data_IF_177313420160
#
_entry.id   IF_177313420160
#
_cell.length_a   1.000
_cell.length_b   1.000
_cell.length_c   1.000
_cell.angle_alpha   90.00
_cell.angle_beta   90.00
_cell.angle_gamma   90.00
#
_symmetry.space_group_name_H-M   'P 1'
#
loop_
_entity.id
_entity.type
_entity.pdbx_description
1 polymer ?
#
# COMPACT_ATOMS: atom_id res chain seq x y z
N UNK A 1 -35.82 -26.59 -25.60
CA UNK A 1 -35.36 -26.91 -24.59
C UNK A 1 -33.94 -26.51 -24.33
N UNK A 2 -32.83 -26.39 -25.14
CA UNK A 2 -31.50 -25.98 -24.94
C UNK A 2 -31.67 -24.55 -24.15
N UNK A 3 -32.14 -23.46 -23.88
CA UNK A 3 -32.28 -22.52 -23.44
C UNK A 3 -32.16 -22.65 -21.31
N UNK A 4 -33.00 -22.91 -21.24
CA UNK A 4 -32.82 -23.21 -19.39
C UNK A 4 -31.66 -24.28 -18.81
N UNK A 5 -31.55 -25.00 -20.10
CA UNK A 5 -29.31 -25.62 -19.02
C UNK A 5 -28.56 -24.27 -19.00
N UNK A 6 -28.01 -23.48 -19.86
CA UNK A 6 -27.20 -22.58 -19.87
C UNK A 6 -27.35 -21.24 -18.65
N UNK A 7 -28.60 -21.19 -18.32
CA UNK A 7 -28.60 -20.21 -17.79
C UNK A 7 -28.41 -20.89 -16.21
N UNK A 8 -29.27 -22.12 -15.65
CA UNK A 8 -28.75 -22.78 -14.57
C UNK A 8 -27.34 -22.69 -13.97
N UNK A 9 -26.33 -22.97 -15.26
CA UNK A 9 -25.00 -23.52 -15.13
C UNK A 9 -24.31 -22.38 -14.84
N UNK A 10 -24.53 -20.80 -15.04
CA UNK A 10 -24.24 -19.64 -15.10
C UNK A 10 -24.11 -19.07 -13.90
N UNK A 11 -25.55 -19.35 -12.91
CA UNK A 11 -25.79 -18.84 -12.00
C UNK A 11 -24.88 -19.11 -11.01
N UNK A 12 -24.72 -20.88 -10.79
CA UNK A 12 -24.03 -21.54 -9.66
C UNK A 12 -22.49 -20.66 -9.48
N UNK A 13 -21.90 -20.67 -10.26
CA UNK A 13 -20.45 -19.95 -9.85
C UNK A 13 -20.67 -18.17 -9.52
N UNK A 14 -21.76 -17.82 -9.95
CA UNK A 14 -21.98 -16.58 -9.58
C UNK A 14 -22.26 -16.61 -7.66
N UNK A 15 -23.23 -17.67 -7.32
CA UNK A 15 -23.66 -17.90 -6.09
C UNK A 15 -22.62 -18.44 -5.33
N UNK A 16 -21.21 -18.84 -5.94
CA UNK A 16 -19.98 -19.91 -5.12
C UNK A 16 -19.15 -18.39 -4.92
N UNK A 17 -19.08 -17.27 -6.19
CA UNK A 17 -18.02 -16.24 -5.47
C UNK A 17 -18.80 -15.38 -4.90
N UNK A 18 -19.95 -14.94 -4.76
CA UNK A 18 -20.73 -14.23 -4.04
C UNK A 18 -21.47 -14.33 -3.10
N UNK A 19 -20.95 -15.79 -2.21
CA UNK A 19 -21.71 -16.36 -1.03
C UNK A 19 -20.61 -15.76 -0.61
N UNK A 20 -18.76 -15.62 -0.66
CA UNK A 20 -18.02 -15.39 0.02
C UNK A 20 -17.90 -14.13 0.76
N UNK A 21 -18.87 -12.71 0.17
CA UNK A 21 -18.98 -11.46 0.29
C UNK A 21 -19.85 -11.68 1.21
N UNK A 22 -20.69 -11.96 0.57
CA UNK A 22 -22.30 -12.09 1.19
C UNK A 22 -22.70 -12.91 2.07
N UNK A 23 -22.81 -12.84 3.24
CA UNK A 23 -23.83 -13.84 4.25
C UNK A 23 -25.11 -13.90 4.02
N UNK A 24 -25.54 -15.23 3.58
CA UNK A 24 -27.31 -15.51 3.53
C UNK A 24 -27.90 -15.02 2.06
N UNK A 25 -26.86 -15.05 1.29
CA UNK A 25 -27.29 -14.75 -0.21
C UNK A 25 -28.58 -16.04 -0.88
N UNK A 26 -29.07 -15.32 -1.27
CA UNK A 26 -30.26 -16.08 -1.90
C UNK A 26 -30.89 -15.01 -3.21
N UNK A 27 -31.07 -16.29 -4.30
CA UNK A 27 -30.70 -15.78 -5.81
C UNK A 27 -32.73 -16.19 -6.05
N UNK A 28 -33.67 -15.27 -6.27
CA UNK A 28 -34.84 -15.87 -6.68
C UNK A 28 -35.59 -15.02 -7.93
N UNK A 29 -35.92 -16.45 -8.90
CA UNK A 29 -36.31 -15.95 -9.72
C UNK A 29 -37.65 -14.99 -10.08
N UNK A 30 -37.52 -13.37 -10.43
CA UNK A 30 -38.60 -13.13 -10.75
C UNK A 30 -39.59 -13.43 -12.02
N UNK A 31 -40.42 -13.82 -12.00
CA UNK A 31 -41.45 -14.08 -13.07
C UNK A 31 -42.26 -12.98 -13.45
N UNK A 32 -42.62 -13.11 -14.84
CA UNK A 32 -43.27 -11.97 -15.56
C UNK A 32 -45.09 -12.72 -15.88
N UNK A 33 -46.25 -12.14 -16.01
CA UNK A 33 -47.75 -12.11 -16.32
C UNK A 33 -48.01 -13.13 -17.56
N UNK A 34 -47.07 -13.26 -18.44
CA UNK A 34 -47.44 -13.67 -19.76
C UNK A 34 -47.63 -15.05 -19.40
N UNK A 35 -48.22 -15.98 -20.72
CA UNK A 35 -48.71 -17.23 -20.64
C UNK A 35 -46.82 -18.01 -20.84
N UNK A 36 -46.67 -19.04 -20.35
CA UNK A 36 -45.74 -19.80 -19.48
C UNK A 36 -44.55 -19.26 -18.88
N UNK A 37 -45.49 -18.02 -17.86
CA UNK A 37 -44.40 -17.85 -16.70
C UNK A 37 -43.00 -17.12 -17.20
N UNK A 38 -42.64 -16.17 -17.90
CA UNK A 38 -40.97 -16.18 -18.30
C UNK A 38 -40.36 -15.61 -17.56
N UNK A 39 -38.65 -15.64 -17.30
CA UNK A 39 -38.22 -14.72 -16.09
C UNK A 39 -37.83 -14.12 -16.57
N UNK A 40 -37.81 -12.85 -15.48
CA UNK A 40 -38.18 -11.39 -16.25
C UNK A 40 -36.80 -11.01 -15.82
N UNK A 41 -36.25 -11.78 -14.37
CA UNK A 41 -35.53 -10.86 -13.83
C UNK A 41 -34.92 -12.12 -12.57
N UNK A 42 -33.61 -11.55 -11.66
CA UNK A 42 -33.63 -11.77 -10.82
C UNK A 42 -33.57 -11.04 -9.90
N UNK A 43 -34.07 -11.76 -8.68
CA UNK A 43 -33.68 -10.49 -7.25
C UNK A 43 -32.66 -11.42 -6.28
N UNK A 44 -32.28 -10.52 -5.89
CA UNK A 44 -31.24 -10.95 -4.79
C UNK A 44 -31.58 -10.53 -3.35
N UNK A 45 -31.11 -11.61 -2.60
CA UNK A 45 -31.21 -11.01 -0.70
C UNK A 45 -30.26 -12.03 -0.06
N UNK A 46 -29.54 -10.47 0.96
CA UNK A 46 -28.67 -10.85 1.74
C UNK A 46 -28.81 -10.57 2.80
N UNK A 47 -28.18 -11.07 4.07
CA UNK A 47 -28.49 -10.16 5.12
C UNK A 47 -27.52 -9.37 5.72
N UNK A 48 -27.83 -8.10 6.30
CA UNK A 48 -26.68 -7.11 6.40
C UNK A 48 -25.80 -7.73 7.51
N UNK A 49 -24.21 -6.90 6.93
CA UNK A 49 -23.21 -7.23 7.94
C UNK A 49 -23.07 -6.56 10.09
N UNK A 50 -23.19 -7.51 10.54
CA UNK A 50 -23.39 -6.80 11.53
C UNK A 50 -22.17 -5.88 12.04
N UNK A 51 -22.39 -4.60 12.02
CA UNK A 51 -21.42 -3.36 12.34
C UNK A 51 -20.27 -3.61 13.53
N UNK A 52 -20.18 -4.67 13.76
CA UNK A 52 -19.23 -5.01 14.84
C UNK A 52 -18.62 -6.50 14.47
N UNK A 53 -18.80 -7.50 13.53
CA UNK A 53 -17.90 -8.17 12.49
C UNK A 53 -17.02 -7.58 12.05
N UNK A 54 -15.68 -7.60 13.17
CA UNK A 54 -14.42 -7.37 12.73
C UNK A 54 -14.26 -8.56 11.11
N UNK A 55 -14.87 -8.53 10.28
CA UNK A 55 -14.65 -9.54 9.12
C UNK A 55 -13.94 -8.70 7.97
N UNK A 56 -13.04 -7.95 8.04
CA UNK A 56 -11.69 -7.65 7.52
C UNK A 56 -10.76 -8.58 7.82
N UNK A 57 -10.02 -9.60 7.60
CA UNK A 57 -9.06 -9.99 7.94
C UNK A 57 -8.77 -10.87 9.01
N UNK A 58 -9.57 -12.12 8.90
CA UNK A 58 -9.08 -13.67 9.62
C UNK A 58 -7.67 -14.22 8.95
N UNK A 59 -7.46 -13.30 7.84
CA UNK A 59 -6.13 -13.87 6.64
C UNK A 59 -5.21 -12.74 6.49
N UNK A 60 -5.54 -11.75 7.56
CA UNK A 60 -3.99 -10.83 7.28
C UNK A 60 -3.21 -11.02 8.28
N UNK A 61 -1.85 -11.35 7.91
CA UNK A 61 -0.86 -11.90 8.40
C UNK A 61 -0.60 -10.92 9.80
N UNK A 62 -0.74 -11.39 11.17
CA UNK A 62 -0.67 -10.22 12.29
C UNK A 62 0.39 -9.49 11.99
N UNK A 63 0.47 -8.52 13.24
CA UNK A 63 1.94 -7.26 12.36
C UNK A 63 3.04 -8.44 12.60
N UNK A 64 2.32 -9.63 13.78
CA UNK A 64 3.65 -10.03 14.15
C UNK A 64 4.59 -11.18 13.54
N UNK A 65 3.86 -11.43 12.71
CA UNK A 65 4.20 -12.45 11.10
C UNK A 65 4.52 -11.73 9.97
N UNK A 66 3.93 -10.37 10.07
CA UNK A 66 4.74 -9.42 9.08
C UNK A 66 5.94 -8.96 9.14
N UNK A 67 6.10 -8.45 10.52
CA UNK A 67 7.77 -8.26 10.78
C UNK A 67 8.35 -9.56 10.89
N UNK A 68 8.25 -10.37 11.11
CA UNK A 68 8.62 -11.96 10.54
C UNK A 68 9.16 -12.48 9.55
N UNK A 69 7.86 -12.06 8.65
CA UNK A 69 8.74 -11.84 6.73
C UNK A 69 9.76 -10.93 6.55
N UNK A 70 9.29 -9.99 7.32
CA UNK A 70 10.57 -8.89 6.74
C UNK A 70 11.77 -9.27 7.28
N UNK A 71 11.57 -9.22 8.70
CA UNK A 71 13.03 -9.82 9.09
C UNK A 71 13.78 -11.22 8.14
N UNK A 72 12.98 -12.03 8.02
CA UNK A 72 13.51 -13.32 7.06
C UNK A 72 13.89 -12.40 5.95
N UNK A 73 12.90 -11.85 4.89
CA UNK A 73 13.60 -11.29 3.68
C UNK A 73 14.87 -10.13 3.76
N UNK A 74 14.87 -10.01 4.53
CA UNK A 74 16.26 -8.81 5.33
C UNK A 74 17.74 -9.65 5.36
N UNK A 75 17.30 -10.84 6.01
CA UNK A 75 18.39 -11.64 5.93
C UNK A 75 18.57 -12.58 4.93
N UNK A 76 17.74 -12.67 4.12
CA UNK A 76 18.28 -13.02 2.72
C UNK A 76 18.57 -12.00 1.71
N UNK A 77 18.62 -11.48 2.27
CA UNK A 77 19.63 -10.01 1.15
C UNK A 77 20.79 -10.22 1.49
N UNK A 78 20.82 -10.24 2.97
CA UNK A 78 22.21 -10.30 3.39
C UNK A 78 23.02 -11.33 3.11
N UNK A 79 22.32 -12.24 2.77
CA UNK A 79 23.30 -13.46 2.28
C UNK A 79 24.05 -13.72 1.19
N UNK A 80 22.62 -13.28 0.29
CA UNK A 80 23.22 -13.02 -1.32
C UNK A 80 24.37 -11.51 -1.90
N UNK A 81 24.35 -11.00 -0.66
CA UNK A 81 25.04 -9.51 -0.69
C UNK A 81 26.68 -9.73 -0.43
N UNK A 82 26.80 -11.40 0.73
CA UNK A 82 28.03 -11.31 0.47
C UNK A 82 29.10 -11.78 -0.45
N UNK A 83 29.80 -11.29 -1.03
CA UNK A 83 30.78 -10.90 -1.66
C UNK A 83 31.63 -12.05 -1.43
N UNK A 84 31.65 -13.39 -2.00
CA UNK A 84 32.05 -14.68 -2.41
C UNK A 84 33.62 -14.35 -2.70
N UNK A 85 33.89 -13.59 -3.63
CA UNK A 85 35.39 -13.55 -4.02
C UNK A 85 35.81 -12.22 -3.25
N UNK A 86 37.47 -12.25 -2.73
CA UNK A 86 38.26 -11.56 -2.65
C UNK A 86 38.08 -9.96 -3.33
N UNK A 87 38.33 -9.96 -4.62
CA UNK A 87 37.95 -8.36 -5.53
C UNK A 87 36.79 -8.14 -5.29
N UNK A 88 35.53 -8.61 -5.02
CA UNK A 88 34.17 -8.31 -4.95
C UNK A 88 33.93 -7.67 -3.08
N UNK A 89 34.99 -7.76 -2.06
CA UNK A 89 35.22 -7.12 -0.73
C UNK A 89 36.12 -5.72 -1.17
N UNK A 90 36.75 -6.18 -1.67
CA UNK A 90 37.91 -5.26 -1.94
C UNK A 90 37.49 -3.59 -2.71
N UNK A 91 36.39 -4.17 -4.29
CA UNK A 91 35.41 -3.02 -4.67
C UNK A 91 34.45 -2.52 -3.28
N UNK A 92 33.89 -3.21 -2.62
CA UNK A 92 32.74 -2.97 -1.89
C UNK A 92 33.66 -2.26 -0.52
N UNK A 93 34.54 -2.37 -0.15
CA UNK A 93 35.46 -1.56 0.61
C UNK A 93 35.69 -0.04 -0.25
N UNK A 94 35.79 -0.44 -1.29
CA UNK A 94 35.99 1.07 -2.03
C UNK A 94 35.33 2.00 -2.22
N UNK A 95 33.81 1.31 -2.15
CA UNK A 95 32.96 2.30 -2.70
C UNK A 95 32.38 2.85 -1.15
N UNK A 96 32.66 2.16 0.11
CA UNK A 96 32.71 2.33 1.18
C UNK A 96 33.48 3.65 1.78
N UNK A 97 34.49 3.62 1.33
CA UNK A 97 35.37 4.63 1.17
C UNK A 97 35.21 6.17 0.61
N UNK A 98 34.54 5.61 -0.49
CA UNK A 98 34.34 7.01 -1.67
C UNK A 98 33.21 8.08 -0.74
N UNK A 99 31.86 7.19 -0.45
CA UNK A 99 30.88 7.46 0.37
C UNK A 99 31.20 8.11 1.45
N UNK A 100 32.27 7.43 2.38
CA UNK A 100 32.61 8.10 3.60
C UNK A 100 33.30 9.63 2.93
N UNK A 101 33.82 9.82 2.00
CA UNK A 101 35.11 10.95 1.78
C UNK A 101 33.45 12.12 1.04
N UNK A 102 32.62 11.52 0.55
CA UNK A 102 31.55 12.58 0.04
C UNK A 102 31.11 12.87 1.21
N UNK A 103 30.93 12.27 2.18
CA UNK A 103 30.19 12.79 3.25
C UNK A 103 30.37 14.02 4.23
N UNK A 104 32.29 13.49 4.45
CA UNK A 104 33.11 14.48 5.21
C UNK A 104 33.49 15.73 3.99
N UNK A 105 33.10 15.92 2.98
CA UNK A 105 33.33 17.05 1.75
C UNK A 105 31.97 17.76 2.36
N UNK A 106 30.33 17.18 1.99
CA UNK A 106 29.46 17.55 2.46
C UNK A 106 29.59 17.97 3.87
N UNK A 107 29.92 17.85 5.13
CA UNK A 107 30.07 18.40 6.90
C UNK A 107 31.22 19.28 6.50
N UNK A 108 32.17 19.40 5.74
CA UNK A 108 33.15 21.04 5.01
C UNK A 108 32.18 21.81 4.66
N UNK A 109 31.34 21.55 3.67
CA UNK A 109 30.42 22.93 3.05
C UNK A 109 29.40 23.19 4.44
N UNK A 110 28.45 22.32 4.50
CA UNK A 110 27.73 23.03 5.46
C UNK A 110 28.30 23.62 6.97
N UNK A 111 30.16 23.58 7.63
CA UNK A 111 30.42 24.33 8.71
C UNK A 111 31.32 25.89 7.81
N UNK A 112 31.33 25.43 6.11
CA UNK A 112 31.41 27.13 5.69
C UNK A 112 30.56 27.70 5.29
N UNK A 113 29.41 27.16 5.27
CA UNK A 113 28.24 27.90 4.91
C UNK A 113 27.74 28.42 5.99
N UNK A 114 27.72 28.13 7.29
CA UNK A 114 27.38 28.30 8.72
C UNK A 114 28.58 30.05 9.18
N UNK A 115 30.09 29.83 8.24
CA UNK A 115 30.60 31.04 9.07
C UNK A 115 30.46 32.39 7.80
N UNK A 116 29.70 32.36 7.52
CA UNK A 116 29.94 33.50 5.78
C UNK A 116 28.39 33.83 6.18
N UNK A 117 27.95 34.28 7.38
CA UNK A 117 27.06 34.49 7.28
C UNK A 117 26.84 35.96 8.00
N UNK A 118 27.15 37.36 7.83
CA UNK A 118 26.28 38.80 8.03
C UNK A 118 27.23 40.13 7.08
N UNK A 119 25.84 40.86 7.02
CA UNK A 119 24.66 40.79 6.01
C UNK A 119 24.94 41.64 4.88
N UNK A 120 24.02 41.93 4.14
CA UNK A 120 23.39 43.24 3.04
C UNK A 120 22.58 42.80 1.89
N UNK A 121 21.65 42.59 1.19
CA UNK A 121 20.92 42.78 0.58
C UNK A 121 21.44 42.13 -0.78
N UNK A 122 20.22 40.87 -1.43
CA UNK A 122 19.15 41.02 -2.20
C UNK A 122 18.98 41.13 -3.72
N UNK A 123 18.12 40.02 -3.79
CA UNK A 123 17.42 39.89 -5.90
C UNK A 123 18.17 39.14 -6.51
N UNK A 124 17.39 38.40 -7.36
CA UNK A 124 16.15 37.47 -7.20
C UNK A 124 16.63 36.66 -8.59
N UNK A 125 15.74 35.46 -8.21
CA UNK A 125 15.09 34.49 -8.93
C UNK A 125 14.49 33.68 -8.36
N UNK A 126 13.28 33.18 -8.19
CA UNK A 126 11.37 33.08 -7.77
C UNK A 126 12.20 31.32 -8.13
N UNK A 127 11.97 30.49 -6.67
CA UNK A 127 11.06 30.25 -5.66
C UNK A 127 9.92 29.78 -6.42
N UNK A 128 9.61 28.95 -6.74
CA UNK A 128 8.64 27.59 -6.90
C UNK A 128 8.45 27.33 -5.24
N UNK A 129 8.00 27.47 -4.59
CA UNK A 129 7.08 26.71 -3.44
C UNK A 129 7.04 27.45 -2.33
N UNK A 130 5.98 28.59 -2.32
CA UNK A 130 5.83 29.19 -1.34
C UNK A 130 4.32 28.74 -0.21
N UNK A 131 4.73 27.43 0.68
CA UNK A 131 4.00 26.79 1.30
C UNK A 131 4.34 28.18 2.84
N UNK A 132 2.99 28.48 3.25
CA UNK A 132 3.00 29.57 4.75
C UNK A 132 3.47 28.68 5.47
N UNK A 133 3.84 29.30 6.35
CA UNK A 133 4.61 28.65 7.91
C UNK A 133 3.61 27.52 8.69
N UNK A 134 2.25 28.04 8.74
CA UNK A 134 0.97 28.03 9.08
C UNK A 134 1.07 26.71 8.12
N UNK A 135 1.25 26.20 6.79
CA UNK A 135 0.71 25.08 5.92
C UNK A 135 2.09 23.87 6.92
N UNK A 136 3.37 24.83 7.03
CA UNK A 136 4.17 23.72 7.71
C UNK A 136 4.25 23.45 8.69
N UNK A 137 3.50 24.20 10.20
CA UNK A 137 3.27 23.98 11.08
C UNK A 137 1.83 22.56 11.04
N UNK A 138 0.74 22.59 10.63
CA UNK A 138 -0.10 22.00 10.24
C UNK A 138 0.09 20.34 9.32
N UNK A 139 1.01 20.20 8.77
CA UNK A 139 2.05 19.13 8.27
C UNK A 139 2.65 18.58 9.30
N UNK A 140 3.54 19.29 10.08
CA UNK A 140 4.15 18.55 11.25
C UNK A 140 3.00 18.13 12.01
N UNK A 141 2.06 18.38 12.71
CA UNK A 141 1.19 18.66 13.64
C UNK A 141 0.10 17.26 13.09
N UNK A 142 0.10 16.72 11.98
CA UNK A 142 -0.73 15.88 10.84
C UNK A 142 0.63 14.45 11.13
N UNK A 143 1.50 14.78 11.38
CA UNK A 143 2.79 13.35 11.15
C UNK A 143 2.51 12.71 12.59
N UNK A 144 2.86 13.89 13.53
CA UNK A 144 2.72 13.50 15.14
C UNK A 144 1.20 12.51 15.57
N UNK A 145 0.09 12.48 14.87
CA UNK A 145 -0.74 11.30 15.43
C UNK A 145 -1.05 10.05 14.35
N UNK A 146 0.25 9.89 13.94
CA UNK A 146 0.27 8.70 13.43
C UNK A 146 0.74 7.13 14.29
N UNK A 147 1.60 7.88 15.75
CA UNK A 147 2.19 7.21 16.91
C UNK A 147 1.40 6.83 17.64
N UNK A 148 -0.15 6.48 17.72
CA UNK A 148 -1.27 5.84 18.52
C UNK A 148 -1.67 4.65 18.32
#
# INVERSE_FOLDING_TARGET
VGSEMCIRDSLQPIKQELTAIFKGLTIKKKYGKGRGKPVIGYQFSFKPEIKKADDFNKHAPTKEEQNRALAQADKQKEYEQQPTTIDEKILEAKRKVELLEQLKELEKKEKQDTKNQTPTEQKKSKSDSQLSEKDKQDLLNGLSNFGK
#
